data_IF_991218481353
#
_entry.id   IF_991218481353
#
_cell.length_a   1.000
_cell.length_b   1.000
_cell.length_c   1.000
_cell.angle_alpha   90.00
_cell.angle_beta   90.00
_cell.angle_gamma   90.00
#
_symmetry.space_group_name_H-M   'P 1'
#
loop_
_entity.id
_entity.type
_entity.pdbx_description
1 polymer ?
#
# COMPACT_ATOMS: atom_id res chain seq x y z
N UNK A 1 31.08 9.93 34.63
CA UNK A 1 30.48 9.22 33.81
C UNK A 1 31.14 8.27 33.25
N UNK A 2 30.86 6.71 33.66
CA UNK A 2 31.63 5.68 32.71
C UNK A 2 31.72 5.54 31.43
N UNK A 3 31.92 4.96 30.34
CA UNK A 3 32.00 4.84 29.01
C UNK A 3 31.02 4.34 28.62
N UNK A 4 30.21 3.21 29.75
CA UNK A 4 29.01 2.71 29.33
C UNK A 4 27.74 3.73 29.86
N UNK A 5 27.59 4.35 30.86
CA UNK A 5 26.71 5.42 31.07
C UNK A 5 26.51 6.45 29.71
N UNK A 6 27.65 6.56 28.94
CA UNK A 6 27.27 7.16 27.93
C UNK A 6 26.59 6.67 26.78
N UNK A 7 27.30 5.51 26.70
CA UNK A 7 26.57 4.13 25.71
C UNK A 7 24.96 4.04 25.64
N UNK A 8 24.56 3.78 27.20
CA UNK A 8 23.47 3.94 27.38
C UNK A 8 22.47 5.42 27.54
N UNK A 9 23.06 6.07 27.85
CA UNK A 9 22.08 7.20 27.45
C UNK A 9 22.37 7.71 25.75
N UNK A 10 23.12 7.44 25.18
CA UNK A 10 23.15 7.82 23.55
C UNK A 10 22.13 7.04 22.97
N UNK A 11 21.78 5.61 23.69
CA UNK A 11 20.96 4.53 23.45
C UNK A 11 19.08 5.15 23.93
N UNK A 12 19.85 5.78 24.95
CA UNK A 12 18.18 6.53 25.29
C UNK A 12 18.16 8.08 24.50
N UNK A 13 19.11 8.96 24.13
CA UNK A 13 18.97 9.58 23.49
C UNK A 13 19.08 9.60 22.13
N UNK A 14 19.20 8.69 21.01
CA UNK A 14 19.41 8.09 19.95
C UNK A 14 17.99 6.78 19.99
N UNK A 15 17.26 6.76 20.83
CA UNK A 15 16.11 5.86 20.34
C UNK A 15 15.38 6.15 19.45
N UNK A 16 15.09 4.80 18.62
CA UNK A 16 14.56 4.57 17.85
C UNK A 16 13.15 4.46 18.41
N UNK A 17 12.25 4.37 17.36
CA UNK A 17 10.70 4.28 17.95
C UNK A 17 10.62 3.11 18.54
N UNK A 18 9.56 2.89 19.65
CA UNK A 18 9.31 2.08 20.71
C UNK A 18 8.35 1.16 20.41
N UNK A 19 7.84 -0.08 21.09
CA UNK A 19 7.31 -0.80 20.89
C UNK A 19 5.91 -0.22 20.46
N UNK A 20 5.17 0.48 21.07
CA UNK A 20 3.99 1.42 21.02
C UNK A 20 3.79 2.17 19.80
N UNK A 21 5.56 2.93 19.85
CA UNK A 21 5.19 3.82 18.19
C UNK A 21 5.20 2.63 16.88
N UNK A 22 5.63 1.41 16.73
CA UNK A 22 5.79 1.14 16.26
C UNK A 22 4.56 -0.02 16.02
N UNK A 23 3.63 0.32 16.61
CA UNK A 23 2.31 -0.67 16.88
C UNK A 23 1.61 0.57 15.92
N UNK A 24 1.29 1.48 16.52
CA UNK A 24 0.96 3.02 16.16
C UNK A 24 1.43 3.08 14.60
N UNK A 25 2.66 2.90 14.23
CA UNK A 25 3.10 3.26 13.19
C UNK A 25 2.69 2.22 12.44
N UNK A 26 2.11 0.70 12.48
CA UNK A 26 1.80 -0.17 12.15
C UNK A 26 -0.14 -0.03 11.82
N UNK A 27 -0.78 0.37 12.24
CA UNK A 27 -1.77 1.07 12.41
C UNK A 27 -1.89 1.87 11.70
N UNK A 28 -1.33 3.09 11.35
CA UNK A 28 -1.05 4.59 10.99
C UNK A 28 -0.83 3.97 9.09
N UNK A 29 -0.15 3.10 8.88
CA UNK A 29 0.24 2.58 7.68
C UNK A 29 -1.22 1.84 6.97
N UNK A 30 -1.22 0.64 7.72
CA UNK A 30 -2.53 0.36 7.23
C UNK A 30 -3.89 1.19 6.73
N UNK A 31 -4.23 1.95 7.93
CA UNK A 31 -4.89 3.01 7.42
C UNK A 31 -4.60 3.81 6.20
N UNK A 32 -3.85 4.40 5.89
CA UNK A 32 -2.90 4.86 4.68
C UNK A 32 -3.08 3.86 3.32
N UNK A 33 -2.92 2.43 3.70
CA UNK A 33 -3.08 1.40 2.85
C UNK A 33 -4.78 1.35 2.15
N UNK A 34 -5.45 1.22 3.35
CA UNK A 34 -7.03 1.57 3.16
C UNK A 34 -7.42 2.39 2.22
N UNK A 35 -6.75 3.87 2.57
CA UNK A 35 -6.79 5.05 1.66
C UNK A 35 -6.56 5.01 -0.02
N UNK A 36 -5.39 4.62 -0.01
CA UNK A 36 -4.56 4.09 -1.25
C UNK A 36 -5.80 3.04 -2.35
N UNK A 37 -6.03 2.06 -1.35
CA UNK A 37 -6.88 0.93 -1.76
C UNK A 37 -8.31 1.45 -2.43
N UNK A 38 -8.70 2.35 -1.56
CA UNK A 38 -10.15 3.22 -1.74
C UNK A 38 -10.14 4.72 -3.06
N UNK A 39 -8.88 5.10 -3.25
CA UNK A 39 -8.94 5.37 -4.68
C UNK A 39 -8.05 5.08 -5.46
N UNK A 40 -7.92 3.85 -5.67
CA UNK A 40 -7.66 2.40 -6.73
C UNK A 40 -9.17 2.06 -7.21
N UNK A 41 -10.11 1.76 -6.19
CA UNK A 41 -11.26 1.36 -6.31
C UNK A 41 -11.99 2.05 -7.02
N UNK A 42 -11.87 3.56 -6.48
CA UNK A 42 -12.67 5.03 -6.96
C UNK A 42 -12.42 4.99 -8.99
N UNK A 43 -11.14 4.71 -8.80
CA UNK A 43 -10.29 4.86 -10.47
C UNK A 43 -11.04 3.96 -11.37
N UNK A 44 -10.26 2.86 -10.49
CA UNK A 44 -11.50 1.20 -11.68
C UNK A 44 -12.48 1.55 -11.84
N UNK A 45 -13.82 2.11 -10.68
CA UNK A 45 -14.96 2.32 -10.84
C UNK A 45 -15.65 3.53 -12.32
N UNK A 46 -14.36 4.78 -12.33
CA UNK A 46 -14.86 5.74 -12.98
C UNK A 46 -14.24 5.21 -14.47
N UNK A 47 -13.28 4.20 -14.69
CA UNK A 47 -12.70 3.52 -15.72
C UNK A 47 -13.90 3.19 -16.18
N UNK A 48 -14.48 2.09 -15.91
CA UNK A 48 -15.77 1.29 -15.83
C UNK A 48 -17.19 1.94 -16.36
N UNK A 49 -17.26 2.96 -15.57
CA UNK A 49 -18.32 3.85 -16.07
C UNK A 49 -18.11 4.61 -17.44
N UNK A 50 -16.93 4.96 -18.09
CA UNK A 50 -16.43 5.42 -18.71
C UNK A 50 -16.04 4.43 -20.16
N UNK A 51 -16.11 3.35 -19.86
CA UNK A 51 -16.10 2.40 -21.12
C UNK A 51 -17.43 1.51 -21.10
N UNK A 52 -18.89 1.73 -20.31
CA UNK A 52 -19.93 1.43 -20.33
C UNK A 52 -20.11 2.05 -21.90
N UNK A 53 -21.08 1.22 -22.39
CA UNK A 53 -21.73 1.28 -24.07
C UNK A 53 -23.26 1.95 -22.94
N UNK A 54 -24.29 2.53 -24.13
CA UNK A 54 -25.35 3.36 -23.43
C UNK A 54 -26.05 2.80 -24.23
N UNK A 55 -27.14 2.32 -24.13
CA UNK A 55 -27.77 1.40 -25.04
C UNK A 55 -28.57 2.54 -25.79
N UNK A 56 -28.92 2.71 -27.05
CA UNK A 56 -29.52 3.62 -27.67
C UNK A 56 -28.58 4.97 -27.58
N UNK A 57 -27.73 5.26 -27.74
CA UNK A 57 -26.55 6.22 -27.68
C UNK A 57 -25.82 6.33 -29.10
N UNK A 58 -26.68 6.95 -30.50
CA UNK A 58 -25.74 6.75 -31.50
C UNK A 58 -24.42 7.11 -31.55
N UNK A 59 -23.72 8.02 -30.76
CA UNK A 59 -22.54 8.64 -30.42
C UNK A 59 -21.50 7.50 -29.72
N UNK A 60 -21.98 6.30 -29.34
CA UNK A 60 -21.67 5.34 -28.55
C UNK A 60 -21.18 5.07 -27.44
N UNK A 61 -21.53 6.14 -26.35
CA UNK A 61 -21.11 6.30 -25.30
C UNK A 61 -20.24 7.10 -25.08
N UNK A 62 -19.08 7.75 -23.80
CA UNK A 62 -18.14 8.55 -23.38
C UNK A 62 -16.90 8.12 -23.82
N UNK A 63 -16.67 6.57 -24.68
CA UNK A 63 -15.91 6.41 -25.19
C UNK A 63 -16.23 5.58 -26.52
N UNK A 64 -16.27 6.31 -27.78
CA UNK A 64 -16.64 5.78 -28.88
C UNK A 64 -15.80 4.91 -29.70
N UNK A 65 -14.32 4.97 -29.45
CA UNK A 65 -13.27 3.92 -29.60
C UNK A 65 -13.24 2.84 -29.19
N UNK A 66 -13.35 1.47 -30.08
CA UNK A 66 -13.48 0.51 -29.12
C UNK A 66 -12.19 -0.04 -28.62
N UNK A 67 -10.60 0.41 -29.35
CA UNK A 67 -9.64 0.24 -28.70
C UNK A 67 -9.31 0.90 -27.42
N UNK A 68 -9.68 2.27 -27.36
CA UNK A 68 -10.05 3.73 -25.62
C UNK A 68 -10.92 2.50 -24.97
N UNK A 69 -11.89 1.43 -25.62
CA UNK A 69 -12.72 0.97 -24.54
C UNK A 69 -12.55 -0.22 -23.97
N UNK A 70 -11.55 -0.59 -24.43
CA UNK A 70 -10.69 -2.21 -24.13
C UNK A 70 -9.35 -1.51 -23.27
N UNK A 71 -8.80 -0.51 -23.38
CA UNK A 71 -7.70 -0.25 -22.99
C UNK A 71 -8.35 0.56 -21.60
N UNK A 72 -9.24 1.01 -21.26
CA UNK A 72 -10.10 1.54 -20.20
C UNK A 72 -10.44 0.25 -19.18
N UNK A 73 -11.08 -0.99 -20.08
CA UNK A 73 -11.50 -1.99 -19.07
C UNK A 73 -10.19 -3.02 -18.64
N UNK A 74 -8.88 -2.77 -19.49
CA UNK A 74 -8.04 -3.49 -18.80
C UNK A 74 -7.29 -2.61 -17.60
N UNK A 75 -7.36 -1.50 -18.10
CA UNK A 75 -6.60 -0.53 -16.78
C UNK A 75 -7.54 -0.17 -15.57
N UNK A 76 -8.93 -0.81 -15.68
CA UNK A 76 -9.88 -0.76 -14.14
C UNK A 76 -9.91 -2.21 -13.66
N UNK A 77 -9.44 -3.45 -14.41
CA UNK A 77 -9.25 -4.78 -14.11
C UNK A 77 -7.37 -4.93 -13.25
N UNK A 78 -6.82 -3.92 -13.89
CA UNK A 78 -5.82 -3.95 -12.60
C UNK A 78 -5.51 -3.25 -11.90
N UNK A 79 -6.39 -2.07 -12.11
CA UNK A 79 -6.44 -0.82 -10.43
C UNK A 79 -7.26 -1.65 -9.88
N UNK A 80 -8.08 -2.53 -10.27
CA UNK A 80 -9.08 -3.27 -9.03
C UNK A 80 -8.54 -4.32 -8.47
N UNK A 81 -7.67 -5.03 -8.97
CA UNK A 81 -6.94 -6.07 -8.47
C UNK A 81 -5.85 -5.68 -7.46
N UNK A 82 -5.13 -4.31 -7.56
CA UNK A 82 -4.36 -3.68 -7.09
C UNK A 82 -4.81 -3.22 -5.42
N UNK A 83 -5.92 -2.57 -5.68
CA UNK A 83 -6.99 -2.38 -4.75
C UNK A 83 -7.39 -3.14 -3.64
N UNK A 84 -7.63 -4.21 -4.24
CA UNK A 84 -7.92 -5.77 -3.67
C UNK A 84 -6.41 -5.87 -2.21
N UNK A 85 -5.63 -6.01 -2.90
CA UNK A 85 -4.50 -6.74 -2.40
C UNK A 85 -3.52 -5.41 -1.80
N UNK A 86 -4.24 -4.36 -1.64
CA UNK A 86 -4.05 -3.05 -0.59
C UNK A 86 -4.43 -3.26 0.35
N UNK A 87 -5.91 -3.68 0.26
CA UNK A 87 -6.47 -4.12 1.50
C UNK A 87 -5.83 -5.49 2.43
N UNK A 88 -5.64 -6.49 1.41
CA UNK A 88 -5.34 -7.79 1.93
C UNK A 88 -3.81 -6.90 2.87
N UNK A 89 -2.86 -6.73 2.55
CA UNK A 89 -1.65 -5.57 3.32
C UNK A 89 -1.77 -5.06 4.22
N UNK A 90 -3.24 -4.33 4.54
CA UNK A 90 -3.57 -3.71 5.26
C UNK A 90 -4.09 -4.64 6.66
N UNK A 91 -4.71 -5.68 6.13
CA UNK A 91 -5.32 -6.40 7.51
C UNK A 91 -4.46 -7.32 7.88
N UNK A 92 -3.33 -7.57 6.87
CA UNK A 92 -1.79 -7.87 7.31
C UNK A 92 -0.93 -7.18 8.03
N UNK A 93 -0.87 -6.21 7.06
CA UNK A 93 0.10 -5.07 8.83
C UNK A 93 -0.29 -4.46 9.71
N UNK A 94 -1.56 -4.49 9.66
CA UNK A 94 -2.41 -3.08 10.84
C UNK A 94 -2.05 -3.86 12.49
N UNK A 95 -2.11 -5.63 12.21
CA UNK A 95 -1.43 -6.18 14.00
C UNK A 95 -0.10 -5.89 14.32
N UNK A 96 0.73 -5.48 13.41
CA UNK A 96 1.78 -5.74 13.31
C UNK A 96 3.08 -7.01 13.14
N UNK A 97 4.20 -7.24 13.37
CA UNK A 97 5.09 -8.07 12.94
C UNK A 97 5.86 -7.89 12.25
N UNK A 98 6.87 -9.36 11.83
CA UNK A 98 7.96 -9.02 11.11
C UNK A 98 8.17 -8.59 9.77
N UNK A 99 8.35 -7.80 9.27
CA UNK A 99 8.34 -7.42 7.65
C UNK A 99 8.45 -8.49 7.08
N UNK A 100 9.57 -9.46 7.29
CA UNK A 100 9.68 -10.50 6.17
C UNK A 100 8.67 -11.44 5.71
N UNK A 101 8.04 -11.87 7.41
CA UNK A 101 6.34 -12.49 7.50
C UNK A 101 5.24 -11.85 6.58
N UNK A 102 5.41 -10.56 6.66
CA UNK A 102 4.44 -9.53 6.46
C UNK A 102 4.58 -9.80 5.01
N UNK A 103 5.44 -9.51 4.17
CA UNK A 103 5.94 -9.83 2.97
C UNK A 103 5.47 -10.73 2.01
N UNK A 104 5.60 -11.65 2.63
CA UNK A 104 5.94 -13.29 2.27
C UNK A 104 4.11 -13.41 2.26
N UNK A 105 3.30 -13.01 3.57
CA UNK A 105 1.98 -13.15 2.89
C UNK A 105 0.95 -12.61 1.80
N UNK A 106 1.72 -11.10 1.81
CA UNK A 106 1.41 -10.37 0.62
C UNK A 106 1.58 -10.92 -0.53
N UNK A 107 2.90 -11.91 -0.60
CA UNK A 107 4.01 -11.48 -2.07
C UNK A 107 2.36 -13.35 -2.41
N UNK A 108 2.67 -13.90 -1.29
CA UNK A 108 1.56 -15.22 -1.60
C UNK A 108 -0.13 -14.50 -1.92
N UNK A 109 -0.62 -13.47 -1.55
CA UNK A 109 -1.89 -12.95 -2.29
C UNK A 109 -1.46 -12.53 -3.62
N UNK A 110 -0.70 -11.49 -4.06
CA UNK A 110 -0.30 -11.13 -4.98
C UNK A 110 0.01 -11.99 -6.44
N UNK A 111 0.52 -13.75 -5.86
CA UNK A 111 0.88 -14.58 -6.95
C UNK A 111 -0.80 -15.15 -7.08
N UNK A 112 -1.76 -15.57 -6.01
CA UNK A 112 -3.13 -16.21 -6.01
C UNK A 112 -3.60 -15.21 -6.85
N UNK A 113 -3.86 -13.77 -6.98
CA UNK A 113 -4.30 -13.14 -7.91
C UNK A 113 -3.48 -12.51 -9.61
N UNK A 114 -2.15 -13.71 -9.58
CA UNK A 114 -2.01 -13.95 -11.09
C UNK A 114 -1.09 -12.36 -11.25
N UNK A 115 -0.43 -11.43 -10.21
CA UNK A 115 0.59 -10.62 -10.27
C UNK A 115 1.77 -10.99 -9.58
N UNK A 116 2.90 -10.18 -10.22
CA UNK A 116 4.17 -9.77 -9.65
C UNK A 116 3.65 -9.15 -8.11
N UNK A 117 4.38 -9.39 -7.20
CA UNK A 117 4.20 -8.90 -6.08
C UNK A 117 4.71 -7.45 -5.84
N UNK A 118 5.80 -7.19 -6.89
CA UNK A 118 6.46 -5.62 -6.85
C UNK A 118 6.01 -5.12 -7.27
N UNK A 119 4.03 -5.04 -7.96
CA UNK A 119 2.87 -4.47 -8.16
C UNK A 119 2.35 -2.85 -7.21
N UNK A 120 3.06 -3.80 -5.82
CA UNK A 120 2.19 -3.52 -4.80
C UNK A 120 3.54 -2.39 -4.12
N UNK A 121 5.05 -2.20 -4.73
CA UNK A 121 5.78 -1.10 -4.36
C UNK A 121 5.46 0.04 -4.36
N UNK A 122 5.13 0.76 -5.59
CA UNK A 122 4.81 1.93 -5.90
C UNK A 122 3.48 3.05 -4.78
N UNK A 123 2.02 2.11 -4.73
CA UNK A 123 1.08 2.49 -3.87
C UNK A 123 1.78 2.16 -2.29
N UNK A 124 2.24 1.62 -1.94
CA UNK A 124 2.81 1.02 -0.66
C UNK A 124 3.92 2.36 -0.19
N UNK A 125 4.74 2.76 -1.04
CA UNK A 125 5.80 4.29 -1.23
C UNK A 125 4.53 5.50 -0.79
N UNK A 126 3.29 5.60 -1.85
CA UNK A 126 2.56 6.55 -1.75
C UNK A 126 2.09 6.51 -0.36
N UNK A 127 1.56 5.20 0.63
CA UNK A 127 0.53 5.07 1.47
C UNK A 127 1.76 5.70 2.89
N UNK A 128 3.19 5.55 2.62
CA UNK A 128 3.82 5.71 4.07
C UNK A 128 4.15 7.68 3.88
N UNK A 129 3.82 8.23 2.51
CA UNK A 129 4.08 9.56 2.57
C UNK A 129 2.59 10.46 2.75
N UNK A 130 1.62 9.83 3.10
CA UNK A 130 0.47 10.09 2.96
C UNK A 130 -0.29 9.76 4.74
N UNK A 131 1.16 9.58 5.70
CA UNK A 131 0.08 9.04 7.05
C UNK A 131 -0.71 9.88 7.31
N UNK A 132 -1.84 9.80 8.18
CA UNK A 132 -2.22 11.09 9.16
C UNK A 132 -2.42 10.61 10.53
N UNK A 133 -0.98 11.01 10.97
CA UNK A 133 -0.39 10.65 12.02
C UNK A 133 0.28 12.34 12.64
N UNK A 134 0.13 12.65 13.80
CA UNK A 134 0.82 13.68 14.41
C UNK A 134 1.73 13.08 15.22
N UNK A 135 2.14 11.97 15.30
CA UNK A 135 3.10 11.29 16.44
C UNK A 135 4.15 11.23 15.38
N UNK A 136 5.19 11.62 15.93
CA UNK A 136 7.08 11.65 14.58
C UNK A 136 7.48 10.24 14.98
N UNK A 137 7.29 9.82 16.11
CA UNK A 137 7.88 8.64 16.58
C UNK A 137 7.28 6.88 15.52
N UNK A 138 5.56 7.24 15.79
CA UNK A 138 4.70 6.35 14.69
C UNK A 138 4.90 6.77 13.37
N UNK A 139 4.96 7.75 12.43
CA UNK A 139 5.38 7.90 11.32
C UNK A 139 7.21 7.70 11.06
N UNK A 140 7.69 7.84 11.76
CA UNK A 140 9.51 7.10 11.48
C UNK A 140 8.76 5.83 11.47
N UNK A 141 8.27 5.11 12.40
CA UNK A 141 8.06 3.30 12.31
C UNK A 141 7.10 2.94 11.29
N UNK A 142 6.27 3.84 10.87
CA UNK A 142 5.53 3.53 9.76
C UNK A 142 6.31 3.77 8.46
N UNK A 143 7.34 4.64 8.36
CA UNK A 143 7.54 4.56 6.94
C UNK A 143 9.06 3.41 7.19
N UNK A 144 9.69 3.26 8.16
CA UNK A 144 10.16 2.17 7.82
C UNK A 144 9.81 0.42 7.73
N UNK A 145 8.72 0.16 8.19
CA UNK A 145 7.94 -0.53 7.80
C UNK A 145 7.81 -0.69 6.29
N UNK A 146 7.12 0.38 6.09
CA UNK A 146 6.50 0.31 4.54
C UNK A 146 8.22 0.20 3.75
N UNK A 147 9.57 0.95 3.87
CA UNK A 147 10.51 0.51 3.47
C UNK A 147 11.09 -0.63 3.36
N UNK A 148 11.33 -1.54 4.58
CA UNK A 148 11.14 -3.29 4.65
C UNK A 148 10.07 -3.83 3.49
N UNK A 149 9.06 -3.36 3.64
CA UNK A 149 8.22 -4.20 2.69
C UNK A 149 8.63 -4.09 1.57
N UNK A 150 8.62 -2.81 1.10
CA UNK A 150 8.78 -2.35 -0.24
C UNK A 150 10.20 -3.07 -0.82
N UNK A 151 10.95 -3.36 -0.01
CA UNK A 151 12.00 -4.11 -0.25
C UNK A 151 11.92 -5.46 -0.33
N UNK A 152 11.87 -5.88 0.48
CA UNK A 152 11.38 -7.65 0.76
C UNK A 152 10.20 -8.16 -0.87
N UNK A 153 9.20 -6.95 -0.65
CA UNK A 153 8.45 -7.21 -2.19
C UNK A 153 8.94 -7.57 -3.50
N UNK A 154 10.16 -6.18 -3.66
CA UNK A 154 10.78 -6.02 -4.62
C UNK A 154 11.54 -6.87 -5.01
N UNK A 155 12.19 -8.00 -4.30
CA UNK A 155 13.20 -9.01 -4.29
C UNK A 155 12.20 -10.11 -4.58
N UNK A 156 10.73 -10.14 -4.52
CA UNK A 156 10.23 -11.37 -4.53
C UNK A 156 9.44 -11.51 -5.56
N UNK A 157 9.82 -10.38 -6.81
CA UNK A 157 9.11 -10.43 -7.99
C UNK A 157 10.27 -10.52 -9.35
#
# INVERSE_FOLDING_TARGET
MQPEDVAEFAAGMGGGPGPEDVANGAAALAAALVREAGALAAAAAALRQAAAVTPGDPTGGPLSDIRRQRGAMAASGDAAIRAALLLEAAETVGPGGEAAALAERIAAAAKRAGVAPGVLVPPLRAAALALATDDGAARIAATTIAADLAEALGRAG
#
